data_IF_499168333670
#
_entry.id   IF_499168333670
#
_cell.length_a   1.000
_cell.length_b   1.000
_cell.length_c   1.000
_cell.angle_alpha   90.00
_cell.angle_beta   90.00
_cell.angle_gamma   90.00
#
_symmetry.space_group_name_H-M   'P 1'
#
loop_
_entity.id
_entity.type
_entity.pdbx_description
1 polymer ?
#
# COMPACT_ATOMS: atom_id res chain seq x y z
N UNK A 1 -15.78 22.73 2.41
CA UNK A 1 -15.70 21.37 1.58
C UNK A 1 -15.47 20.53 2.21
N UNK A 2 -16.36 18.65 2.69
CA UNK A 2 -16.57 18.18 3.30
C UNK A 2 -15.25 17.04 2.96
N UNK A 3 -13.75 16.85 3.16
CA UNK A 3 -12.73 16.26 2.94
C UNK A 3 -12.62 14.91 3.70
N UNK A 4 -12.96 14.88 4.84
CA UNK A 4 -13.06 13.78 5.77
C UNK A 4 -11.54 13.42 6.67
N UNK A 5 -10.66 14.67 6.08
CA UNK A 5 -9.61 14.91 6.97
C UNK A 5 -8.62 13.87 5.96
N UNK A 6 -8.66 13.46 5.06
CA UNK A 6 -8.45 12.61 4.21
C UNK A 6 -7.04 12.86 3.84
N UNK A 7 -6.69 14.04 4.05
CA UNK A 7 -4.90 14.28 3.75
C UNK A 7 -4.22 14.35 5.02
N UNK A 8 -4.92 13.74 6.27
CA UNK A 8 -4.24 13.51 7.18
C UNK A 8 -3.81 12.33 7.18
N UNK A 9 -4.33 11.14 7.11
CA UNK A 9 -4.33 9.42 6.95
C UNK A 9 -4.17 8.89 5.56
N UNK A 10 -4.92 9.78 4.61
CA UNK A 10 -4.71 9.19 3.28
C UNK A 10 -3.39 9.33 2.63
N UNK A 11 -2.68 10.26 3.41
CA UNK A 11 -1.72 11.02 2.69
C UNK A 11 -2.15 11.34 1.03
N UNK A 12 -0.88 11.17 -0.34
CA UNK A 12 -1.03 10.76 -1.29
C UNK A 12 -1.54 9.97 -1.86
N UNK A 13 -1.97 8.71 -0.89
CA UNK A 13 -2.36 7.53 -1.33
C UNK A 13 -3.94 7.75 -2.11
N UNK A 14 -4.49 8.48 -1.70
CA UNK A 14 -6.14 8.81 -1.97
C UNK A 14 -6.15 10.31 -2.48
N UNK A 15 -7.11 10.48 -2.98
CA UNK A 15 -7.45 11.48 -3.77
C UNK A 15 -9.31 11.81 -3.79
N UNK A 16 -9.72 12.94 -3.46
CA UNK A 16 -11.18 12.68 -4.10
C UNK A 16 -10.99 13.63 -5.66
N UNK A 17 -11.96 12.97 -6.46
CA UNK A 17 -11.88 13.40 -7.57
C UNK A 17 -13.67 13.31 -8.28
N UNK A 18 -13.94 14.70 -8.64
CA UNK A 18 -15.64 14.54 -9.16
C UNK A 18 -16.52 13.71 -7.54
N UNK A 19 -15.84 14.73 -6.61
CA UNK A 19 -16.83 14.01 -5.62
C UNK A 19 -16.98 12.24 -4.86
N UNK A 20 -16.25 11.73 -5.76
CA UNK A 20 -15.69 10.15 -5.53
C UNK A 20 -14.34 10.58 -4.97
N UNK A 21 -13.84 9.30 -3.65
CA UNK A 21 -12.61 8.73 -3.32
C UNK A 21 -12.38 8.22 -4.22
N UNK A 22 -11.41 7.92 -4.84
CA UNK A 22 -9.92 7.41 -5.40
C UNK A 22 -9.16 7.19 -5.05
N UNK A 23 -8.22 6.27 -5.68
CA UNK A 23 -7.01 5.56 -5.56
C UNK A 23 -5.93 7.13 -6.39
N UNK A 24 -4.48 7.27 -5.62
CA UNK A 24 -4.00 8.51 -6.27
C UNK A 24 -2.99 7.41 -7.27
N UNK A 25 -3.36 7.11 -7.92
CA UNK A 25 -2.63 5.97 -9.37
C UNK A 25 -3.08 5.99 -10.70
N UNK A 26 -2.25 6.16 -11.39
CA UNK A 26 -2.37 6.20 -12.69
C UNK A 26 -3.71 7.02 -12.86
N UNK A 27 -5.00 6.83 -13.57
CA UNK A 27 -5.67 7.39 -14.17
C UNK A 27 -6.98 7.63 -12.63
N UNK A 28 -6.31 7.01 -11.77
CA UNK A 28 -7.05 7.73 -10.26
C UNK A 28 -8.18 6.96 -10.20
N UNK A 29 -8.52 5.65 -10.50
CA UNK A 29 -9.83 4.81 -10.19
C UNK A 29 -10.41 4.98 -9.14
N UNK A 30 -11.78 5.47 -9.12
CA UNK A 30 -12.56 5.54 -7.80
C UNK A 30 -12.99 4.49 -7.33
N UNK A 31 -12.72 4.33 -5.94
CA UNK A 31 -13.32 2.91 -5.31
C UNK A 31 -14.52 2.82 -5.61
N UNK A 32 -15.38 3.78 -5.87
CA UNK A 32 -17.46 3.27 -6.09
C UNK A 32 -17.13 2.67 -7.22
N UNK A 33 -16.75 3.11 -8.56
CA UNK A 33 -16.47 2.19 -9.50
C UNK A 33 -15.96 1.33 -9.74
N UNK A 34 -14.92 0.61 -8.88
CA UNK A 34 -14.96 -0.92 -8.73
C UNK A 34 -15.77 -1.41 -8.49
N UNK A 35 -16.44 -1.19 -7.24
CA UNK A 35 -17.74 -1.51 -6.07
C UNK A 35 -18.19 -1.86 -7.33
N UNK A 36 -18.92 -0.91 -7.95
CA UNK A 36 -19.81 -1.23 -8.98
C UNK A 36 -20.14 -2.50 -10.13
N UNK A 37 -18.89 -2.55 -10.32
CA UNK A 37 -18.58 -3.18 -11.42
C UNK A 37 -18.46 -4.96 -10.78
N UNK A 38 -17.65 -4.95 -9.65
CA UNK A 38 -17.94 -6.54 -8.91
C UNK A 38 -19.24 -6.60 -8.56
N UNK A 39 -20.18 -5.93 -8.71
CA UNK A 39 -21.58 -5.95 -7.84
C UNK A 39 -22.80 -6.60 -9.50
N UNK A 40 -22.28 -5.97 -10.39
CA UNK A 40 -22.27 -5.95 -11.89
C UNK A 40 -22.24 -7.55 -11.98
N UNK A 41 -21.20 -7.68 -11.99
CA UNK A 41 -20.60 -9.24 -12.05
C UNK A 41 -21.42 -10.12 -11.07
N UNK A 42 -21.94 -10.15 -10.06
CA UNK A 42 -23.06 -10.58 -9.41
C UNK A 42 -22.05 -10.86 -7.83
N UNK A 43 -21.03 -10.34 -7.17
CA UNK A 43 -20.52 -10.18 -5.85
C UNK A 43 -21.36 -8.98 -5.28
N UNK A 44 -22.21 -9.70 -4.25
CA UNK A 44 -23.10 -8.88 -3.32
C UNK A 44 -22.99 -8.62 -1.74
N UNK A 45 -23.38 -7.61 -0.95
CA UNK A 45 -22.23 -7.84 0.15
C UNK A 45 -20.88 -7.14 0.61
N UNK A 46 -20.92 -7.27 1.56
CA UNK A 46 -19.34 -6.60 1.95
C UNK A 46 -18.45 -7.17 1.59
N UNK A 47 -17.49 -5.95 0.86
CA UNK A 47 -16.64 -6.80 -0.29
C UNK A 47 -14.99 -5.79 0.88
N UNK A 48 -13.69 -6.89 0.84
CA UNK A 48 -12.89 -6.28 1.29
C UNK A 48 -11.43 -6.19 -0.49
N UNK A 49 -11.36 -4.95 -0.77
CA UNK A 49 -10.47 -4.59 -1.76
C UNK A 49 -8.84 -4.80 -0.86
N UNK A 50 -7.79 -5.31 -1.70
CA UNK A 50 -6.67 -5.39 -1.94
C UNK A 50 -5.97 -4.31 -2.95
N UNK A 51 -4.91 -3.49 -2.97
CA UNK A 51 -4.68 -2.70 -3.51
C UNK A 51 -2.93 -2.83 -4.14
N UNK A 52 -2.45 -3.82 -4.17
CA UNK A 52 -0.63 -3.93 -4.24
C UNK A 52 -0.11 -3.10 -4.66
N UNK A 53 -0.46 -1.70 -5.63
CA UNK A 53 0.59 -0.48 -5.40
C UNK A 53 0.43 0.17 -4.30
N UNK A 54 -0.01 -0.30 -3.33
CA UNK A 54 -0.48 0.52 -2.44
C UNK A 54 0.73 -0.33 -1.00
N UNK A 55 0.93 -1.16 -1.35
CA UNK A 55 1.86 -2.35 -0.86
C UNK A 55 3.36 -1.67 -0.96
N UNK A 56 3.47 -1.47 -2.49
CA UNK A 56 4.84 -1.03 -3.19
C UNK A 56 5.09 -0.04 -2.87
N UNK A 57 4.16 1.28 -3.02
CA UNK A 57 4.89 1.96 -2.32
C UNK A 57 4.76 2.38 -0.73
N UNK A 58 4.42 1.84 0.04
CA UNK A 58 4.62 1.39 1.40
C UNK A 58 6.56 1.11 1.70
N UNK A 59 7.12 0.25 0.76
CA UNK A 59 7.78 -0.77 0.51
C UNK A 59 9.11 0.32 0.40
N UNK A 60 8.73 0.78 -0.99
CA UNK A 60 9.89 2.06 -1.37
C UNK A 60 9.72 3.27 -0.78
N UNK A 61 8.45 3.76 -0.08
CA UNK A 61 8.75 4.55 1.42
C UNK A 61 9.39 4.92 2.07
N UNK A 62 9.25 2.83 2.44
CA UNK A 62 10.33 2.48 4.04
C UNK A 62 11.87 2.79 3.31
N UNK A 63 12.18 2.07 2.47
CA UNK A 63 13.90 2.08 1.57
C UNK A 63 14.29 3.50 1.26
N UNK A 64 13.43 4.27 0.76
CA UNK A 64 13.41 5.96 0.34
C UNK A 64 14.00 6.39 1.49
N UNK A 65 13.13 6.46 2.58
CA UNK A 65 13.44 7.03 3.82
C UNK A 65 14.79 6.57 4.53
N UNK A 66 15.18 5.45 4.51
CA UNK A 66 15.80 5.22 5.18
C UNK A 66 17.29 5.65 4.46
N UNK A 67 17.12 5.14 3.25
CA UNK A 67 18.28 6.26 2.45
C UNK A 67 18.88 6.75 2.06
N UNK A 68 17.61 7.80 1.93
CA UNK A 68 18.07 9.17 2.07
C UNK A 68 18.56 9.72 4.12
N UNK A 69 18.18 9.10 4.65
CA UNK A 69 18.34 9.37 6.33
C UNK A 69 20.20 8.95 6.31
N UNK A 70 20.75 7.83 5.84
CA UNK A 70 21.62 7.01 5.23
C UNK A 70 22.90 8.13 4.72
N UNK A 71 22.51 8.81 4.06
CA UNK A 71 23.08 9.65 3.08
C UNK A 71 23.51 10.80 3.97
N UNK A 72 22.31 11.06 4.23
CA UNK A 72 22.49 12.83 5.07
C UNK A 72 23.74 12.55 6.55
N UNK A 73 23.59 11.20 6.86
CA UNK A 73 24.80 11.06 8.23
C UNK A 73 25.47 10.71 7.78
N UNK A 74 26.18 10.24 6.59
CA UNK A 74 27.10 8.86 6.17
C UNK A 74 27.47 8.29 6.50
N UNK A 75 26.31 7.25 6.83
CA UNK A 75 25.78 6.02 7.72
C UNK A 75 26.34 5.22 6.55
N UNK A 76 28.09 4.39 6.97
CA UNK A 76 28.56 2.98 6.48
C UNK A 76 27.99 2.09 6.27
N UNK A 77 26.85 1.61 7.40
CA UNK A 77 26.35 0.52 7.61
C UNK A 77 24.71 0.04 6.20
N UNK A 78 24.32 -1.15 5.72
CA UNK A 78 23.34 -1.17 5.17
C UNK A 78 22.20 -1.21 5.97
N UNK A 79 20.72 -1.06 4.98
CA UNK A 79 19.72 -0.83 5.69
C UNK A 79 18.58 -2.16 5.04
N UNK A 80 17.91 -3.23 5.87
CA UNK A 80 17.10 -3.75 5.30
C UNK A 80 15.75 -4.11 6.46
N UNK A 81 14.71 -4.36 5.47
CA UNK A 81 13.49 -4.02 6.16
C UNK A 81 12.82 -6.00 5.97
N UNK A 82 12.17 -6.03 7.16
CA UNK A 82 11.55 -7.59 7.52
C UNK A 82 10.30 -7.15 7.81
N UNK A 83 9.19 -8.33 7.45
CA UNK A 83 7.57 -8.18 7.66
C UNK A 83 7.29 -8.77 7.93
N UNK A 84 6.86 -8.34 9.69
CA UNK A 84 6.47 -9.78 10.57
C UNK A 84 5.10 -10.38 10.16
N UNK A 85 4.93 -11.38 9.60
CA UNK A 85 3.54 -12.10 9.19
C UNK A 85 3.16 -12.49 10.60
N UNK A 86 3.35 -12.34 11.92
CA UNK A 86 1.86 -12.25 12.66
C UNK A 86 1.04 -10.87 11.96
N UNK A 87 1.62 -10.28 11.82
CA UNK A 87 0.04 -8.91 11.48
C UNK A 87 -0.93 -9.22 10.32
N UNK A 88 -0.49 -9.73 9.40
CA UNK A 88 -1.20 -10.57 8.55
C UNK A 88 -0.76 -11.39 7.51
N UNK A 89 -1.20 -12.51 8.02
CA UNK A 89 -0.80 -14.27 7.11
C UNK A 89 -1.61 -14.68 5.70
N UNK A 90 -2.56 -13.11 5.36
CA UNK A 90 -3.43 -13.45 4.00
C UNK A 90 -3.05 -13.28 3.06
N UNK A 91 -3.04 -14.81 1.98
CA UNK A 91 -2.56 -14.81 0.89
C UNK A 91 -2.37 -13.41 -0.14
N UNK A 92 -3.64 -13.44 -0.11
CA UNK A 92 -3.80 -11.89 -1.14
C UNK A 92 -2.95 -10.24 -0.78
N UNK A 93 -2.42 -10.69 0.72
CA UNK A 93 -1.37 -9.57 0.84
C UNK A 93 -0.19 -10.43 0.57
N UNK A 94 0.48 -11.58 1.87
CA UNK A 94 1.28 -11.91 1.49
C UNK A 94 2.25 -12.08 0.23
N UNK A 95 1.56 -12.72 -0.43
CA UNK A 95 1.78 -13.08 -1.50
C UNK A 95 2.45 -11.83 -2.69
N UNK A 96 1.65 -10.73 -2.47
CA UNK A 96 2.02 -9.41 -2.90
C UNK A 96 3.40 -8.65 -2.68
N UNK A 97 3.37 -8.83 -1.19
CA UNK A 97 4.27 -8.15 -0.58
C UNK A 97 5.54 -8.96 -0.94
N UNK A 98 6.14 -10.22 -1.17
CA UNK A 98 7.16 -10.51 -1.16
C UNK A 98 7.47 -10.33 -3.07
N UNK A 99 6.20 -10.74 -3.62
CA UNK A 99 6.90 -10.12 -5.05
C UNK A 99 7.24 -8.86 -5.26
N UNK A 100 6.17 -7.84 -4.33
CA UNK A 100 6.82 -6.36 -4.68
C UNK A 100 8.02 -6.00 -4.04
N UNK A 101 8.28 -6.93 -3.05
CA UNK A 101 9.65 -6.48 -1.72
C UNK A 101 10.91 -7.07 -2.45
N UNK A 102 10.76 -7.83 -3.34
CA UNK A 102 11.67 -8.79 -4.11
C UNK A 102 13.12 -7.70 -4.53
N UNK A 103 12.87 -6.36 -5.25
CA UNK A 103 13.96 -5.77 -5.73
C UNK A 103 14.43 -5.15 -4.24
N UNK A 104 13.76 -4.83 -2.96
CA UNK A 104 14.37 -4.38 -1.87
C UNK A 104 14.85 -5.53 -0.90
N UNK A 105 15.17 -6.56 -1.27
CA UNK A 105 15.64 -7.82 -0.53
C UNK A 105 14.87 -7.51 1.26
N UNK A 106 13.64 -7.28 0.82
CA UNK A 106 12.54 -7.43 1.69
C UNK A 106 12.25 -8.97 2.13
N UNK A 107 12.82 -8.93 3.58
CA UNK A 107 12.68 -10.34 4.15
C UNK A 107 10.98 -10.29 4.96
N UNK A 108 11.17 -11.66 5.58
CA UNK A 108 9.61 -11.78 6.50
C UNK A 108 10.70 -12.48 7.85
N UNK A 109 9.63 -12.00 8.72
CA UNK A 109 9.88 -13.06 9.91
C UNK A 109 8.93 -13.64 10.72
N UNK A 110 8.87 -14.84 10.90
CA UNK A 110 8.21 -15.89 11.72
C UNK A 110 8.63 -15.90 13.12
N UNK A 111 7.26 -15.79 13.94
CA UNK A 111 7.23 -15.94 15.83
C UNK A 111 6.12 -16.99 15.83
N UNK A 112 6.22 -17.89 15.44
CA UNK A 112 4.78 -18.95 15.84
C UNK A 112 5.22 -20.43 15.62
#
# INVERSE_FOLDING_TARGET
MMDYGIDIWGNENFIIKNGKVCINHEKKPAIIDIVKELRDDGYKGPLLLRFPHLIQKQIENIYGNFNKARKEFGYKGGFNAVYPLKVNQYPGFVKNLVKLGKDYNYGLEAGS
#
